data_IF_012833913591
#
_entry.id   IF_012833913591
#
_cell.length_a   1.000
_cell.length_b   1.000
_cell.length_c   1.000
_cell.angle_alpha   90.00
_cell.angle_beta   90.00
_cell.angle_gamma   90.00
#
_symmetry.space_group_name_H-M   'P 1'
#
loop_
_entity.id
_entity.type
_entity.pdbx_description
1 polymer ?
#
# COMPACT_ATOMS: atom_id res chain seq x y z
N UNK A 1 19.21 -27.43 55.90
CA UNK A 1 18.42 -27.13 54.97
C UNK A 1 19.40 -26.44 53.97
N UNK A 2 19.18 -27.63 52.85
CA UNK A 2 18.85 -26.15 50.94
C UNK A 2 20.39 -25.79 51.39
N UNK A 3 21.42 -26.58 50.49
CA UNK A 3 21.81 -26.53 48.88
C UNK A 3 22.71 -26.03 48.24
N UNK A 4 23.23 -26.16 47.37
CA UNK A 4 24.52 -25.64 46.96
C UNK A 4 24.29 -24.43 45.89
N UNK A 5 24.98 -23.86 45.51
CA UNK A 5 25.52 -23.01 44.15
C UNK A 5 26.87 -21.85 44.46
N UNK A 6 27.84 -22.74 43.88
CA UNK A 6 29.09 -21.96 43.94
C UNK A 6 29.07 -20.83 42.15
N UNK A 7 29.32 -19.89 42.29
CA UNK A 7 30.09 -19.25 41.24
C UNK A 7 31.17 -18.26 41.37
N UNK A 8 32.16 -18.16 40.66
CA UNK A 8 33.23 -17.03 41.06
C UNK A 8 33.64 -15.64 40.55
N UNK A 9 34.04 -14.70 40.82
CA UNK A 9 34.50 -13.45 39.95
C UNK A 9 35.54 -13.74 39.32
N UNK A 10 35.97 -12.53 38.32
CA UNK A 10 35.25 -11.46 37.42
C UNK A 10 35.59 -12.06 36.01
N UNK A 11 35.28 -11.18 35.03
CA UNK A 11 35.35 -11.25 33.91
C UNK A 11 36.73 -11.07 32.86
N UNK A 12 36.80 -11.42 31.74
CA UNK A 12 36.91 -10.84 30.67
C UNK A 12 36.44 -11.04 29.26
N UNK A 13 36.46 -9.45 28.45
CA UNK A 13 36.44 -9.58 27.25
C UNK A 13 35.61 -10.08 26.16
N UNK A 14 35.05 -9.18 24.94
CA UNK A 14 33.61 -9.03 23.89
C UNK A 14 33.85 -10.22 22.65
N UNK A 15 32.62 -10.86 22.22
CA UNK A 15 32.72 -11.15 20.60
C UNK A 15 31.09 -12.13 20.54
N UNK A 16 30.39 -11.58 20.39
CA UNK A 16 29.57 -12.24 19.03
C UNK A 16 27.84 -11.32 19.79
N UNK A 17 27.23 -10.50 19.19
CA UNK A 17 26.58 -9.77 18.27
C UNK A 17 25.86 -10.59 17.92
N UNK A 18 24.55 -11.10 17.95
CA UNK A 18 23.87 -11.77 16.69
C UNK A 18 23.57 -10.38 15.63
N UNK A 19 23.99 -11.31 14.87
CA UNK A 19 23.63 -10.50 13.41
C UNK A 19 22.27 -9.63 13.03
N UNK A 20 22.49 -8.47 12.86
CA UNK A 20 21.00 -7.91 12.31
C UNK A 20 20.35 -8.67 11.49
N UNK A 21 19.57 -8.99 11.41
CA UNK A 21 18.44 -9.94 10.37
C UNK A 21 17.97 -8.09 9.98
N UNK A 22 18.62 -7.94 8.70
CA UNK A 22 18.14 -6.59 8.24
C UNK A 22 18.24 -6.61 6.51
N UNK A 23 19.28 -7.38 5.92
CA UNK A 23 19.75 -6.99 4.28
C UNK A 23 19.11 -8.48 3.67
N UNK A 24 18.13 -9.47 3.95
CA UNK A 24 17.93 -10.51 3.62
C UNK A 24 16.07 -11.03 3.23
N UNK A 25 15.33 -9.86 3.39
CA UNK A 25 13.99 -9.67 3.09
C UNK A 25 13.41 -9.07 1.90
N UNK A 26 14.53 -8.36 1.61
CA UNK A 26 14.19 -7.66 -0.13
C UNK A 26 14.03 -8.83 -1.27
N UNK A 27 14.53 -9.62 -1.29
CA UNK A 27 14.71 -10.36 -2.88
C UNK A 27 13.48 -10.71 -3.23
N UNK A 28 13.10 -11.76 -1.73
CA UNK A 28 11.66 -12.48 -2.08
C UNK A 28 10.13 -11.67 -1.63
N UNK A 29 10.42 -10.90 -0.89
CA UNK A 29 9.55 -9.64 -1.12
C UNK A 29 8.57 -9.45 -2.92
N UNK A 30 9.85 -8.37 -3.22
CA UNK A 30 9.81 -7.55 -4.69
C UNK A 30 9.34 -9.00 -5.33
N UNK A 31 9.83 -9.80 -5.25
CA UNK A 31 9.20 -11.35 -6.32
C UNK A 31 8.03 -11.96 -6.18
N UNK A 32 7.36 -11.44 -4.82
CA UNK A 32 6.12 -11.81 -4.36
C UNK A 32 4.74 -10.64 -4.86
N UNK A 33 5.57 -9.77 -4.87
CA UNK A 33 4.86 -7.86 -5.31
C UNK A 33 4.50 -8.18 -6.65
N UNK A 34 5.89 -8.83 -7.31
CA UNK A 34 5.51 -8.79 -8.98
C UNK A 34 4.40 -9.72 -9.09
N UNK A 35 4.49 -10.85 -8.67
CA UNK A 35 4.15 -12.27 -8.94
C UNK A 35 2.37 -11.75 -8.55
N UNK A 36 2.32 -10.93 -7.53
CA UNK A 36 0.57 -10.52 -7.33
C UNK A 36 0.13 -9.60 -8.61
N UNK A 37 1.01 -8.46 -9.13
CA UNK A 37 0.49 -7.99 -9.71
C UNK A 37 0.29 -8.23 -11.53
N UNK A 38 1.38 -9.50 -11.51
CA UNK A 38 0.92 -10.23 -13.08
C UNK A 38 0.06 -11.17 -12.44
N UNK A 39 -0.30 -11.66 -11.38
CA UNK A 39 -2.25 -12.22 -11.02
C UNK A 39 -3.27 -11.17 -11.45
N UNK A 40 -2.90 -10.37 -10.94
CA UNK A 40 -3.98 -9.07 -10.73
C UNK A 40 -4.20 -8.94 -12.21
N UNK A 41 -3.22 -8.61 -13.29
CA UNK A 41 -3.54 -8.39 -14.61
C UNK A 41 -4.05 -9.22 -15.40
N UNK A 42 -4.35 -10.75 -15.25
CA UNK A 42 -4.51 -12.03 -15.79
C UNK A 42 -6.11 -11.50 -15.75
N UNK A 43 -6.70 -11.10 -14.81
CA UNK A 43 -8.20 -10.36 -14.65
C UNK A 43 -9.01 -9.32 -15.21
N UNK A 44 -7.60 -8.34 -15.89
CA UNK A 44 -7.21 -7.50 -17.11
C UNK A 44 -8.83 -6.01 -16.25
N UNK A 45 -8.05 -5.94 -15.01
CA UNK A 45 -8.37 -4.81 -14.40
C UNK A 45 -8.11 -3.35 -15.54
N UNK A 46 -9.78 -2.77 -15.46
CA UNK A 46 -9.83 -1.68 -15.50
C UNK A 46 -9.04 -0.79 -15.69
N UNK A 47 -8.51 -0.07 -16.38
CA UNK A 47 -7.59 1.74 -16.05
C UNK A 47 -8.66 2.73 -16.16
N UNK A 48 -8.19 3.67 -14.98
CA UNK A 48 -8.27 5.12 -15.13
C UNK A 48 -7.98 6.39 -15.28
N UNK A 49 -7.95 7.15 -16.22
CA UNK A 49 -7.37 8.05 -16.82
C UNK A 49 -7.41 9.39 -15.72
N UNK A 50 -8.28 9.48 -14.46
CA UNK A 50 -8.67 10.41 -13.67
C UNK A 50 -10.14 11.50 -14.51
N UNK A 51 -10.41 11.28 -15.31
CA UNK A 51 -11.54 11.77 -15.91
C UNK A 51 -12.39 12.13 -13.93
N UNK A 52 -12.69 13.86 -14.29
CA UNK A 52 -13.68 14.53 -13.18
C UNK A 52 -15.41 14.68 -13.98
N UNK A 53 -15.15 14.50 -15.43
CA UNK A 53 -16.47 14.14 -15.89
C UNK A 53 -17.56 13.42 -15.96
N UNK A 54 -17.45 12.24 -15.64
CA UNK A 54 -18.25 11.38 -15.03
C UNK A 54 -17.94 10.63 -13.90
N UNK A 55 -18.57 10.82 -12.61
CA UNK A 55 -18.13 10.38 -11.47
C UNK A 55 -19.02 8.40 -11.46
N UNK A 56 -19.59 8.34 -12.74
CA UNK A 56 -19.91 6.68 -12.77
C UNK A 56 -18.96 6.21 -13.12
N UNK A 57 -17.87 6.33 -14.05
CA UNK A 57 -16.57 5.63 -14.72
C UNK A 57 -15.98 5.57 -13.33
N UNK A 58 -15.82 6.84 -12.27
CA UNK A 58 -14.76 6.40 -11.45
C UNK A 58 -15.53 5.40 -9.95
N UNK A 59 -16.60 5.40 -10.25
CA UNK A 59 -17.41 4.61 -8.88
C UNK A 59 -17.05 2.71 -10.04
N UNK A 60 -17.51 2.49 -11.18
CA UNK A 60 -17.34 1.34 -11.58
C UNK A 60 -15.99 1.31 -11.87
N UNK A 61 -14.85 1.86 -12.04
CA UNK A 61 -13.75 1.55 -12.08
C UNK A 61 -13.27 0.69 -10.51
N UNK A 62 -13.25 1.33 -9.54
CA UNK A 62 -12.76 1.52 -8.31
C UNK A 62 -13.97 0.58 -7.85
N UNK A 63 -15.16 0.33 -7.93
CA UNK A 63 -15.39 -1.72 -7.94
C UNK A 63 -15.44 -2.46 -8.52
N UNK A 64 -15.40 -2.29 -9.52
CA UNK A 64 -13.99 -3.67 -10.60
C UNK A 64 -13.21 -3.93 -10.02
N UNK A 65 -12.23 -3.14 -9.27
CA UNK A 65 -10.82 -3.30 -8.18
C UNK A 65 -11.29 -3.67 -7.07
N UNK A 66 -12.41 -3.56 -6.34
CA UNK A 66 -12.71 -3.73 -4.53
C UNK A 66 -13.23 -5.82 -5.36
N UNK A 67 -13.60 -5.89 -6.81
CA UNK A 67 -14.67 -7.54 -7.00
C UNK A 67 -12.97 -8.10 -6.98
N UNK A 68 -11.86 -7.75 -7.97
CA UNK A 68 -10.80 -8.32 -8.50
C UNK A 68 -10.09 -8.89 -7.03
N UNK A 69 -10.38 -7.66 -5.84
CA UNK A 69 -9.51 -8.34 -4.66
C UNK A 69 -9.70 -8.76 -4.02
N UNK A 70 -11.38 -8.82 -3.52
CA UNK A 70 -12.13 -9.60 -3.11
C UNK A 70 -11.82 -11.37 -3.74
N UNK A 71 -11.70 -11.68 -5.09
CA UNK A 71 -11.66 -12.86 -5.38
C UNK A 71 -9.95 -13.19 -5.17
N UNK A 72 -9.18 -12.64 -5.61
CA UNK A 72 -7.50 -12.72 -5.27
C UNK A 72 -7.20 -13.10 -3.85
N UNK A 73 -8.09 -12.19 -3.08
CA UNK A 73 -7.98 -12.17 -1.29
C UNK A 73 -7.06 -10.99 -1.17
N UNK A 74 -6.65 -9.98 -1.91
CA UNK A 74 -5.32 -9.42 -1.44
C UNK A 74 -5.23 -8.43 -0.61
N UNK A 75 -4.09 -8.49 0.26
CA UNK A 75 -3.61 -7.85 1.41
C UNK A 75 -4.06 -6.19 1.66
N UNK A 76 -3.73 -5.45 2.60
CA UNK A 76 -4.52 -4.21 2.22
C UNK A 76 -3.24 -3.63 1.35
N UNK A 77 -1.91 -3.63 1.24
CA UNK A 77 -1.06 -3.03 1.38
C UNK A 77 -0.88 -3.12 -0.35
N UNK A 78 -0.97 -4.63 -1.22
CA UNK A 78 -1.18 -4.99 -2.23
C UNK A 78 -2.17 -4.18 -3.25
N UNK A 79 -3.42 -3.83 -2.42
CA UNK A 79 -4.78 -3.07 -3.15
C UNK A 79 -4.17 -1.86 -3.58
N UNK A 80 -3.10 -0.92 -2.18
CA UNK A 80 -2.98 0.14 -2.96
C UNK A 80 -1.96 0.13 -4.26
N UNK A 81 -0.78 -0.13 -4.28
CA UNK A 81 -0.32 -0.73 -5.50
C UNK A 81 -0.84 -1.21 -6.75
N UNK A 82 -1.99 -1.84 -6.60
CA UNK A 82 -2.24 -2.55 -7.56
C UNK A 82 -3.24 -1.27 -8.28
N UNK A 83 -4.34 -0.51 -7.66
CA UNK A 83 -5.09 0.89 -7.77
C UNK A 83 -4.41 1.66 -8.22
N UNK A 84 -2.90 1.98 -8.08
CA UNK A 84 -2.46 2.62 -8.49
C UNK A 84 -1.48 2.70 -9.95
N UNK A 85 -1.30 1.26 -9.97
CA UNK A 85 -0.65 0.52 -11.07
C UNK A 85 -1.31 1.15 -12.55
N UNK A 86 -3.42 1.34 -11.88
CA UNK A 86 -4.21 1.11 -13.01
C UNK A 86 -4.84 2.56 -13.08
N UNK A 87 -4.09 3.64 -12.10
CA UNK A 87 -4.22 4.77 -12.88
C UNK A 87 -3.76 5.69 -14.23
N UNK A 88 -3.87 6.03 -15.09
CA UNK A 88 -3.32 6.44 -16.00
C UNK A 88 -3.68 7.84 -16.24
N UNK A 89 -2.78 8.90 -17.10
CA UNK A 89 -3.01 9.86 -17.88
C UNK A 89 -3.49 11.21 -16.38
N UNK A 90 -4.26 11.67 -16.15
CA UNK A 90 -4.60 12.77 -14.98
C UNK A 90 -4.60 11.41 -13.30
N UNK A 91 -5.15 10.47 -13.65
CA UNK A 91 -5.34 9.89 -12.53
C UNK A 91 -3.50 9.59 -11.92
N UNK A 92 -2.49 9.49 -12.68
CA UNK A 92 -1.07 9.08 -12.22
C UNK A 92 -0.58 10.30 -11.57
N UNK A 93 -0.66 11.73 -11.91
CA UNK A 93 -0.06 12.89 -11.83
C UNK A 93 -1.47 13.41 -10.26
N UNK A 94 -2.57 13.05 -10.30
CA UNK A 94 -3.34 13.10 -9.11
C UNK A 94 -3.02 12.49 -7.86
N UNK A 95 -2.56 10.97 -8.32
CA UNK A 95 -1.91 9.73 -7.02
C UNK A 95 -0.44 10.70 -6.63
N UNK A 96 0.41 10.87 -7.67
CA UNK A 96 2.13 11.28 -7.16
C UNK A 96 1.71 12.54 -6.18
N UNK A 97 0.88 13.48 -6.29
CA UNK A 97 0.61 14.73 -5.68
C UNK A 97 -0.36 13.93 -4.36
N UNK A 98 -1.48 13.13 -4.03
CA UNK A 98 -2.07 12.83 -3.00
C UNK A 98 -0.83 12.05 -2.19
N UNK A 99 -0.07 11.17 -2.74
CA UNK A 99 0.95 10.46 -1.82
C UNK A 99 1.73 11.15 -1.48
N UNK A 100 2.57 12.22 -1.81
CA UNK A 100 3.06 13.22 -1.18
C UNK A 100 2.96 13.88 -0.01
N UNK A 101 1.16 14.14 -0.26
CA UNK A 101 0.74 14.90 1.41
C UNK A 101 0.44 13.69 2.09
N UNK A 102 0.69 12.51 1.70
CA UNK A 102 -0.22 11.13 2.61
C UNK A 102 1.55 10.62 3.37
N UNK A 103 2.62 11.40 3.33
CA UNK A 103 3.96 10.90 4.03
C UNK A 103 5.13 10.21 2.62
N UNK A 104 4.79 10.08 1.16
CA UNK A 104 5.27 9.90 0.11
C UNK A 104 6.06 8.02 -0.09
N UNK A 105 5.18 7.41 0.94
CA UNK A 105 5.52 5.81 1.06
C UNK A 105 4.12 5.15 0.77
N UNK A 106 4.00 4.59 -0.71
CA UNK A 106 3.13 3.91 -0.99
C UNK A 106 2.57 2.60 -0.16
N UNK A 107 3.55 1.88 0.63
CA UNK A 107 3.30 0.40 1.46
C UNK A 107 2.46 1.06 2.53
N UNK A 108 2.96 2.37 3.06
CA UNK A 108 2.08 2.90 4.16
C UNK A 108 0.64 3.56 4.07
N UNK A 109 0.19 3.89 2.67
CA UNK A 109 -0.57 4.43 2.56
C UNK A 109 -1.71 2.84 2.90
N UNK A 110 -2.95 3.41 3.63
CA UNK A 110 -4.05 2.00 3.66
C UNK A 110 -4.94 2.08 2.19
N UNK A 111 -5.50 1.10 2.26
CA UNK A 111 -6.45 1.32 1.30
C UNK A 111 -8.16 2.21 1.19
N UNK A 112 -7.77 2.15 2.87
CA UNK A 112 -8.91 3.17 3.45
C UNK A 112 -8.45 4.89 2.95
N UNK A 113 -7.25 4.98 2.95
CA UNK A 113 -6.83 6.55 3.20
C UNK A 113 -6.52 6.83 1.34
N UNK A 114 -6.16 5.81 0.72
CA UNK A 114 -6.67 5.62 -0.93
C UNK A 114 -8.13 6.32 -1.51
N UNK A 115 -8.87 5.24 -0.53
CA UNK A 115 -10.26 5.68 -1.13
C UNK A 115 -10.76 6.76 -0.51
N UNK A 116 -10.72 7.32 0.38
CA UNK A 116 -10.90 8.54 0.76
C UNK A 116 -10.67 9.90 0.06
N UNK A 117 -9.28 9.98 -0.01
CA UNK A 117 -8.50 10.11 -1.27
C UNK A 117 -9.36 10.56 -2.48
N UNK A 118 -9.41 9.49 -3.26
CA UNK A 118 -10.37 9.27 -3.89
C UNK A 118 -11.43 9.84 -4.05
N UNK A 119 -12.02 9.66 -3.03
CA UNK A 119 -13.91 10.14 -2.86
C UNK A 119 -13.80 11.55 -2.66
N UNK A 120 -12.97 12.36 -1.81
CA UNK A 120 -12.37 13.30 -2.35
C UNK A 120 -12.40 14.06 -3.21
N UNK A 121 -11.19 13.46 -4.21
CA UNK A 121 -10.87 13.88 -5.84
C UNK A 121 -12.20 14.11 -6.83
N UNK A 122 -12.79 12.83 -7.07
CA UNK A 122 -13.75 12.63 -7.84
C UNK A 122 -15.10 12.50 -7.73
N UNK A 123 -15.55 12.32 -6.41
CA UNK A 123 -16.75 12.49 -6.10
C UNK A 123 -17.28 14.24 -5.03
N UNK A 124 -16.47 14.60 -4.61
CA UNK A 124 -16.65 15.87 -3.99
C UNK A 124 -17.32 16.69 -5.49
N UNK A 125 -18.72 17.04 -5.28
CA UNK A 125 -19.42 17.79 -6.08
C UNK A 125 -19.93 19.18 -5.38
N UNK A 126 -20.01 18.92 -4.11
CA UNK A 126 -20.72 20.09 -3.55
C UNK A 126 -19.72 20.75 -2.43
N UNK A 127 -18.50 21.17 -2.88
CA UNK A 127 -17.93 22.61 -1.95
C UNK A 127 -17.60 23.90 -2.34
N UNK A 128 -17.30 23.78 -3.37
CA UNK A 128 -16.85 24.78 -4.21
C UNK A 128 -17.65 25.98 -4.54
N UNK A 129 -18.74 26.08 -4.68
CA UNK A 129 -20.31 26.74 -5.24
C UNK A 129 -20.71 27.28 -4.17
N UNK A 130 -20.50 27.49 -3.07
CA UNK A 130 -20.84 27.89 -1.45
C UNK A 130 -20.20 29.09 -1.39
N UNK A 131 -19.57 29.78 -2.36
CA UNK A 131 -19.12 31.16 -1.85
C UNK A 131 -19.35 32.07 -2.97
N UNK A 132 -19.55 32.43 -3.86
CA UNK A 132 -19.79 33.40 -4.43
C UNK A 132 -21.13 34.07 -3.97
#
# INVERSE_FOLDING_TARGET
MREQQQLAPPAPAPAAAPVPVVAQVVPDQLSAEAKHLRDFRKYNPTTFDGSLEDPTKAQLWLSSLETIFRYMKCSEDQKVQCAVFMLTDRGTAWWETTERMLGGDVDQITWQQFKESFYAKFFSVSLRDAKR
#
